data_IF_175790566804
#
_entry.id   IF_175790566804
#
_cell.length_a   1.000
_cell.length_b   1.000
_cell.length_c   1.000
_cell.angle_alpha   90.00
_cell.angle_beta   90.00
_cell.angle_gamma   90.00
#
_symmetry.space_group_name_H-M   'P 1'
#
loop_
_entity.id
_entity.type
_entity.pdbx_description
1 polymer ?
#
# COMPACT_ATOMS: atom_id res chain seq x y z
N UNK A 1 -42.88 1.74 5.43
CA UNK A 1 -41.71 0.54 6.12
C UNK A 1 -41.71 0.14 5.29
N UNK A 2 -40.88 0.45 4.60
CA UNK A 2 -40.20 -0.78 3.01
C UNK A 2 -38.81 0.00 2.76
N UNK A 3 -38.56 0.78 3.45
CA UNK A 3 -37.58 1.90 2.13
C UNK A 3 -35.99 1.78 2.69
N UNK A 4 -35.54 0.78 3.35
CA UNK A 4 -34.02 0.71 3.89
C UNK A 4 -33.57 -0.32 2.96
N UNK A 5 -33.58 -1.56 2.09
CA UNK A 5 -32.77 -2.23 1.70
C UNK A 5 -32.49 -2.42 0.58
N UNK A 6 -32.59 -1.66 -0.32
CA UNK A 6 -32.41 -1.20 -1.20
C UNK A 6 -30.69 -0.42 -1.89
N UNK A 7 -30.79 0.89 -0.71
CA UNK A 7 -29.77 1.54 -0.43
C UNK A 7 -28.66 0.83 -0.43
N UNK A 8 -28.42 -0.13 0.53
CA UNK A 8 -27.73 -0.73 1.49
C UNK A 8 -26.53 -1.94 0.40
N UNK A 9 -27.61 -2.44 -0.59
CA UNK A 9 -26.73 -3.20 -1.57
C UNK A 9 -26.10 -2.01 -3.09
N UNK A 10 -26.64 -1.00 -3.00
CA UNK A 10 -25.89 -0.25 -3.92
C UNK A 10 -24.64 0.18 -3.50
N UNK A 11 -24.15 0.64 -1.94
CA UNK A 11 -23.03 0.78 -1.36
C UNK A 11 -22.24 -0.62 -1.30
N UNK A 12 -22.16 -1.66 -1.58
CA UNK A 12 -21.72 -2.45 -1.41
C UNK A 12 -20.79 -2.79 -2.99
N UNK A 13 -21.19 -1.94 -4.18
CA UNK A 13 -20.53 -1.77 -5.43
C UNK A 13 -19.71 -0.52 -5.51
N UNK A 14 -19.95 0.44 -4.75
CA UNK A 14 -19.19 1.25 -5.04
C UNK A 14 -17.67 0.91 -4.43
N UNK A 15 -16.86 0.00 -5.53
CA UNK A 15 -16.15 -0.53 -4.79
C UNK A 15 -14.82 -0.28 -3.72
N UNK A 16 -14.13 -0.74 -2.96
CA UNK A 16 -12.96 -0.30 -2.15
C UNK A 16 -12.24 0.21 -3.75
N UNK A 17 -11.97 2.20 -3.65
CA UNK A 17 -11.43 2.54 -4.51
C UNK A 17 -9.72 2.37 -3.80
N UNK A 18 -8.92 1.05 -4.81
CA UNK A 18 -7.46 1.18 -3.90
C UNK A 18 -6.80 2.23 -4.52
N UNK A 19 -6.40 3.37 -2.97
CA UNK A 19 -5.86 4.25 -3.26
C UNK A 19 -4.39 4.49 -3.26
N UNK A 20 -4.22 4.42 -4.78
CA UNK A 20 -2.53 4.81 -4.87
C UNK A 20 -1.90 5.88 -4.77
N UNK A 21 -1.29 5.72 -3.46
CA UNK A 21 -0.34 6.56 -3.10
C UNK A 21 0.91 6.62 -3.28
N UNK A 22 2.13 7.63 -3.50
CA UNK A 22 3.27 7.96 -3.82
C UNK A 22 3.86 8.32 -2.56
N UNK A 23 5.30 7.72 -2.74
CA UNK A 23 6.08 7.94 -1.82
C UNK A 23 7.76 7.52 -2.09
N UNK A 24 8.63 8.15 -0.74
CA UNK A 24 10.10 7.49 -0.54
C UNK A 24 10.39 6.22 0.22
N UNK A 25 11.12 5.83 -0.26
CA UNK A 25 11.69 4.56 0.78
C UNK A 25 12.27 5.49 1.48
N UNK A 26 11.76 5.09 3.11
CA UNK A 26 13.07 5.60 3.97
C UNK A 26 13.94 4.76 4.28
N UNK A 27 13.78 3.06 4.26
CA UNK A 27 15.03 2.44 4.18
C UNK A 27 14.28 1.11 3.91
N UNK A 28 15.01 0.36 3.75
CA UNK A 28 14.79 -1.36 3.50
C UNK A 28 15.92 -2.46 3.56
N UNK A 29 15.36 -3.09 4.21
CA UNK A 29 16.78 -4.48 4.69
C UNK A 29 16.58 -5.49 3.63
N UNK A 30 17.52 -5.67 2.78
CA UNK A 30 17.48 -6.49 1.68
C UNK A 30 17.70 -7.86 2.34
N UNK A 31 18.29 -8.16 3.32
CA UNK A 31 18.63 -9.66 4.11
C UNK A 31 17.76 -9.80 4.66
N UNK A 32 16.62 -8.73 4.99
CA UNK A 32 15.33 -9.44 5.80
C UNK A 32 14.13 -8.90 5.08
N UNK A 33 14.23 -8.52 3.97
CA UNK A 33 13.26 -8.62 3.16
C UNK A 33 11.69 -7.45 3.33
N UNK A 34 12.42 -6.52 4.29
CA UNK A 34 11.10 -5.28 4.94
C UNK A 34 12.66 -4.17 4.87
N UNK A 35 10.83 -3.23 4.67
CA UNK A 35 10.98 -2.06 5.39
C UNK A 35 9.77 -0.67 5.33
N UNK A 36 10.12 0.37 5.28
CA UNK A 36 9.35 1.54 5.28
C UNK A 36 9.40 2.03 4.52
N UNK A 37 8.17 2.87 4.24
CA UNK A 37 8.28 4.03 2.80
C UNK A 37 7.56 4.95 3.39
N UNK A 38 8.09 6.37 3.40
CA UNK A 38 7.30 7.69 3.68
C UNK A 38 6.52 7.99 2.51
N UNK A 39 4.96 8.02 3.15
CA UNK A 39 3.83 8.81 1.75
C UNK A 39 4.15 9.84 1.55
N UNK A 40 3.77 10.51 0.67
CA UNK A 40 4.11 11.80 -0.06
C UNK A 40 2.70 12.89 0.36
N UNK A 41 1.53 12.18 1.11
CA UNK A 41 0.73 13.46 1.53
C UNK A 41 0.73 13.38 3.05
N UNK A 42 1.78 12.75 3.78
CA UNK A 42 2.04 13.48 4.96
C UNK A 42 1.35 12.34 6.24
N UNK A 43 1.08 11.50 5.67
CA UNK A 43 0.79 10.43 6.33
C UNK A 43 2.02 9.12 7.32
N UNK A 44 1.73 8.55 8.48
CA UNK A 44 2.53 7.98 8.82
C UNK A 44 3.15 7.01 8.05
N UNK A 45 4.52 6.62 8.17
CA UNK A 45 5.34 5.76 8.02
C UNK A 45 4.52 4.27 7.48
N UNK A 46 4.65 3.33 6.25
CA UNK A 46 3.96 2.49 6.10
C UNK A 46 4.80 1.62 5.48
N UNK A 47 4.58 0.37 6.32
CA UNK A 47 5.26 -1.02 6.31
C UNK A 47 5.60 -1.74 5.24
N UNK A 48 6.73 -1.67 4.49
CA UNK A 48 6.54 -3.06 3.34
C UNK A 48 7.44 -3.69 3.70
N UNK A 49 6.91 -4.93 2.93
CA UNK A 49 7.63 -6.85 2.59
C UNK A 49 7.96 -6.59 1.57
N UNK A 50 8.98 -7.51 1.15
CA UNK A 50 9.54 -7.73 -0.64
C UNK A 50 8.12 -8.25 -1.07
N UNK A 51 7.66 -9.46 -0.72
CA UNK A 51 6.48 -10.11 -1.37
C UNK A 51 5.43 -8.60 -1.47
N UNK A 52 5.39 -7.57 -1.59
CA UNK A 52 4.31 -6.87 -1.78
C UNK A 52 5.12 -5.71 -2.81
N UNK A 53 6.46 -6.14 -3.24
CA UNK A 53 6.94 -5.48 -4.65
C UNK A 53 6.91 -5.71 -6.09
N UNK A 54 6.11 -5.47 -6.67
CA UNK A 54 6.18 -5.56 -7.96
C UNK A 54 7.07 -5.76 -9.13
N UNK A 55 7.64 -6.61 -10.12
CA UNK A 55 8.45 -7.10 -10.85
C UNK A 55 9.02 -8.29 -11.04
N UNK A 56 10.18 -8.28 -11.77
CA UNK A 56 10.78 -9.21 -12.27
C UNK A 56 11.66 -9.40 -11.53
N UNK A 57 12.13 -10.30 -11.06
CA UNK A 57 13.78 -10.18 -10.24
C UNK A 57 14.03 -10.25 -8.73
N UNK A 58 15.17 -9.65 -8.04
CA UNK A 58 15.10 -8.94 -6.78
C UNK A 58 13.97 -8.28 -6.01
N UNK A 59 12.92 -8.40 -5.51
CA UNK A 59 12.41 -7.64 -4.98
C UNK A 59 13.10 -6.58 -3.76
N UNK A 60 13.54 -5.83 -4.28
CA UNK A 60 14.58 -4.84 -3.08
C UNK A 60 14.37 -3.45 -3.61
N UNK A 61 14.51 -2.70 -2.52
CA UNK A 61 13.93 -1.48 -2.63
C UNK A 61 14.99 -0.45 -2.06
N UNK A 62 15.87 0.32 -3.04
CA UNK A 62 16.84 1.50 -2.33
C UNK A 62 16.30 2.26 -1.46
N UNK A 63 16.98 2.90 -0.65
CA UNK A 63 16.56 4.28 0.55
C UNK A 63 16.91 5.86 -0.46
N UNK A 64 15.67 6.44 -0.60
CA UNK A 64 14.98 7.46 -1.37
C UNK A 64 14.34 7.47 -2.61
N UNK A 65 14.27 6.02 -2.69
CA UNK A 65 13.81 5.88 -3.86
C UNK A 65 12.38 5.68 -4.08
N UNK A 66 11.76 6.36 -5.13
CA UNK A 66 10.13 6.84 -5.12
C UNK A 66 9.82 5.59 -5.74
N UNK A 67 7.96 5.25 -4.95
CA UNK A 67 7.43 4.55 -5.62
C UNK A 67 5.83 4.52 -5.62
N UNK A 68 5.04 4.26 -5.99
CA UNK A 68 4.07 4.08 -5.83
C UNK A 68 2.86 2.88 -5.70
N UNK A 69 1.93 2.74 -4.65
CA UNK A 69 1.72 1.55 -3.78
C UNK A 69 0.62 1.72 -3.39
N UNK A 70 -0.45 1.08 -2.65
CA UNK A 70 -1.74 1.07 -2.31
C UNK A 70 -1.52 0.43 -0.77
N UNK A 71 -2.16 1.18 0.27
CA UNK A 71 -2.45 0.35 1.66
C UNK A 71 -3.76 -0.13 2.07
N UNK A 72 -2.96 -1.19 2.77
CA UNK A 72 -4.11 -1.99 3.21
C UNK A 72 -3.83 -2.07 4.96
N UNK A 73 -4.86 -2.62 5.18
CA UNK A 73 -4.65 -2.62 6.89
C UNK A 73 -4.07 -4.49 6.96
N UNK A 74 -3.09 -4.31 7.35
CA UNK A 74 -2.35 -5.63 8.08
C UNK A 74 -2.32 -6.09 9.39
N UNK A 75 -1.62 -7.38 9.55
CA UNK A 75 -2.01 -8.02 11.08
C UNK A 75 -0.82 -6.62 12.08
N UNK A 76 0.01 -5.89 11.47
CA UNK A 76 1.14 -4.94 12.44
C UNK A 76 0.61 -3.54 12.39
N UNK A 77 -0.83 -3.46 11.77
CA UNK A 77 -0.91 -1.61 10.79
C UNK A 77 -0.76 -1.61 9.79
N UNK A 78 -1.23 -0.56 9.25
CA UNK A 78 -0.84 -0.24 7.62
C UNK A 78 -0.13 -0.88 6.84
N UNK A 79 -0.13 -1.30 5.66
CA UNK A 79 1.16 -1.77 4.91
C UNK A 79 0.52 -1.70 3.56
N UNK A 80 2.15 -1.46 2.48
CA UNK A 80 2.15 -0.76 1.08
C UNK A 80 1.97 -2.72 0.45
N UNK A 81 0.94 -2.36 -0.43
CA UNK A 81 0.89 -3.54 -1.32
C UNK A 81 1.02 -2.98 -2.72
N UNK A 82 1.07 -4.04 -3.94
CA UNK A 82 1.13 -3.40 -4.76
C UNK A 82 2.41 -2.59 -5.23
N UNK A 83 3.50 -2.50 -4.63
CA UNK A 83 4.46 -1.49 -5.23
C UNK A 83 5.57 -1.39 -5.90
N UNK A 84 5.32 0.11 -6.84
CA UNK A 84 6.22 -0.06 -8.12
C UNK A 84 7.15 0.80 -7.72
N UNK A 85 8.06 0.51 -8.52
CA UNK A 85 9.19 1.88 -8.45
C UNK A 85 8.80 2.56 -9.79
N UNK A 86 8.80 3.73 -9.45
CA UNK A 86 8.47 4.60 -10.37
C UNK A 86 9.89 5.84 -11.07
#
# INVERSE_FOLDING_TARGET
MKLSIALAHAYLLIGVMAVKLRGQVKWFNESKGFGFITPSDGSKDVFVHFSAIQGNGFQTLAEGQNVEFEIQDGAKGPAAVNVVVI
#
